data_IF_073293183333
#
_entry.id   IF_073293183333
#
_cell.length_a   1.000
_cell.length_b   1.000
_cell.length_c   1.000
_cell.angle_alpha   90.00
_cell.angle_beta   90.00
_cell.angle_gamma   90.00
#
_symmetry.space_group_name_H-M   'P 1'
#
loop_
_entity.id
_entity.type
_entity.pdbx_description
1 polymer ?
#
# COMPACT_ATOMS: atom_id res chain seq x y z
N UNK A 1 -22.59 11.25 8.92
CA UNK A 1 -21.51 11.74 9.57
C UNK A 1 -20.55 12.82 8.55
N UNK A 2 -19.73 13.41 9.07
CA UNK A 2 -18.48 13.68 8.63
C UNK A 2 -17.27 13.36 8.46
N UNK A 3 -17.32 12.10 9.24
CA UNK A 3 -16.33 10.83 9.41
C UNK A 3 -16.47 9.85 8.24
N UNK A 4 -17.70 9.72 7.70
CA UNK A 4 -17.51 9.00 7.06
C UNK A 4 -17.26 9.48 5.69
N UNK A 5 -17.93 10.05 5.03
CA UNK A 5 -17.38 11.35 4.05
C UNK A 5 -16.23 11.71 3.93
N UNK A 6 -15.04 11.49 5.16
CA UNK A 6 -13.48 11.62 5.07
C UNK A 6 -12.95 10.00 4.61
N UNK A 7 -13.75 9.14 5.32
CA UNK A 7 -12.67 7.62 5.18
C UNK A 7 -12.89 7.44 3.80
N UNK A 8 -14.55 7.62 3.30
CA UNK A 8 -15.26 7.17 1.95
C UNK A 8 -14.16 7.65 0.98
N UNK A 9 -13.78 9.26 1.32
CA UNK A 9 -12.94 10.14 0.27
C UNK A 9 -11.40 9.28 0.35
N UNK A 10 -10.74 8.78 1.41
CA UNK A 10 -9.76 8.27 1.67
C UNK A 10 -9.50 6.66 1.17
N UNK A 11 -10.48 6.20 1.41
CA UNK A 11 -10.53 4.67 0.56
C UNK A 11 -10.64 4.71 -0.54
N UNK A 12 -11.50 5.53 -1.11
CA UNK A 12 -12.04 6.01 -3.08
C UNK A 12 -10.65 5.88 -3.38
N UNK A 13 -9.53 7.47 -2.74
CA UNK A 13 -8.42 7.48 -3.41
C UNK A 13 -7.75 6.73 -3.88
N UNK A 14 -7.50 5.80 -2.20
CA UNK A 14 -6.27 4.60 -1.94
C UNK A 14 -6.98 3.35 -3.27
N UNK A 15 -7.74 3.23 -3.73
CA UNK A 15 -8.48 2.19 -4.48
C UNK A 15 -8.21 2.43 -6.00
N UNK A 16 -8.43 4.02 -6.19
CA UNK A 16 -8.27 4.48 -7.46
C UNK A 16 -7.14 4.82 -7.80
N UNK A 17 -6.36 5.38 -6.91
CA UNK A 17 -4.86 5.18 -7.35
C UNK A 17 -4.05 3.33 -7.81
N UNK A 18 -4.67 2.41 -6.86
CA UNK A 18 -4.51 1.44 -7.60
C UNK A 18 -4.84 0.52 -8.81
N UNK A 19 -6.10 1.60 -9.45
CA UNK A 19 -6.27 1.23 -10.42
C UNK A 19 -5.08 2.19 -11.54
N UNK A 20 -4.90 3.05 -11.61
CA UNK A 20 -4.26 3.70 -12.13
C UNK A 20 -2.59 3.18 -12.01
N UNK A 21 -2.25 2.51 -10.74
CA UNK A 21 -0.74 2.05 -11.06
C UNK A 21 -1.07 1.33 -11.72
N UNK A 22 -1.76 0.09 -11.70
CA UNK A 22 -1.84 -0.92 -12.44
C UNK A 22 -1.86 -0.85 -14.15
N UNK A 23 -2.36 0.81 -14.37
CA UNK A 23 -2.72 0.99 -15.67
C UNK A 23 -1.51 1.66 -16.47
N UNK A 24 -0.83 2.53 -15.48
CA UNK A 24 0.60 2.90 -15.39
C UNK A 24 1.08 1.55 -15.87
N UNK A 25 1.62 0.68 -15.20
CA UNK A 25 2.53 -0.72 -15.19
C UNK A 25 2.37 -1.38 -16.43
N UNK A 26 1.02 -1.00 -17.15
CA UNK A 26 0.60 -1.85 -18.39
C UNK A 26 0.84 -1.22 -19.31
N UNK A 27 0.59 0.73 -19.44
CA UNK A 27 1.05 1.31 -20.60
C UNK A 27 2.28 1.17 -20.90
N UNK A 28 3.45 1.40 -19.65
CA UNK A 28 4.79 1.88 -19.63
C UNK A 28 4.91 -0.13 -20.07
N UNK A 29 4.84 -0.98 -20.19
CA UNK A 29 5.16 -1.96 -20.20
C UNK A 29 6.13 -2.43 -19.18
N UNK A 30 6.15 -2.31 -18.28
CA UNK A 30 6.85 -2.55 -17.05
C UNK A 30 6.79 -4.04 -16.42
N UNK A 31 7.92 -4.52 -16.45
CA UNK A 31 7.34 -6.03 -15.83
C UNK A 31 7.36 -6.11 -14.49
N UNK A 32 6.12 -7.22 -14.36
CA UNK A 32 6.10 -7.18 -12.70
C UNK A 32 6.57 -8.53 -12.40
N UNK A 33 6.78 -8.92 -11.01
CA UNK A 33 7.01 -9.98 -10.63
C UNK A 33 6.17 -11.34 -10.39
N UNK A 34 5.16 -11.27 -11.12
CA UNK A 34 3.77 -12.10 -11.49
C UNK A 34 3.68 -12.32 -12.96
N UNK A 35 3.94 -13.90 -12.67
CA UNK A 35 2.77 -14.29 -14.33
C UNK A 35 1.66 -13.90 -14.08
N UNK A 36 1.25 -13.10 -14.90
CA UNK A 36 -0.66 -12.50 -14.79
C UNK A 36 -1.25 -13.81 -15.66
N UNK A 37 -0.95 -14.65 -16.72
CA UNK A 37 -1.47 -15.61 -17.03
C UNK A 37 -2.46 -16.65 -16.30
N UNK A 38 -1.14 -16.86 -15.13
CA UNK A 38 -1.74 -18.43 -14.59
C UNK A 38 -1.69 -17.87 -13.16
N UNK A 39 -1.67 -16.76 -13.03
CA UNK A 39 -2.06 -16.43 -11.34
C UNK A 39 -3.54 -16.29 -11.11
N UNK A 40 -3.54 -17.33 -9.88
CA UNK A 40 -4.23 -17.71 -9.09
C UNK A 40 -4.48 -16.52 -7.91
N UNK A 41 -5.70 -15.68 -7.96
CA UNK A 41 -5.71 -14.88 -7.08
C UNK A 41 -6.35 -15.32 -5.67
N UNK A 42 -7.18 -16.23 -5.75
CA UNK A 42 -7.68 -16.99 -4.02
C UNK A 42 -6.53 -17.86 -3.74
N UNK A 43 -5.61 -18.55 -4.30
CA UNK A 43 -4.37 -18.84 -3.70
C UNK A 43 -3.68 -18.05 -3.32
N UNK A 44 -3.26 -16.86 -3.43
CA UNK A 44 -2.58 -15.77 -3.17
C UNK A 44 -3.03 -14.85 -1.64
N UNK A 45 -4.43 -15.11 -1.85
CA UNK A 45 -5.22 -14.01 -0.95
C UNK A 45 -5.06 -14.34 0.67
N UNK A 46 -4.77 -15.13 1.30
CA UNK A 46 -3.89 -15.50 2.44
C UNK A 46 -2.50 -14.63 2.74
N UNK A 47 -1.52 -15.29 1.73
CA UNK A 47 -0.38 -14.38 1.79
C UNK A 47 -0.50 -12.80 1.67
N UNK A 48 -1.29 -12.60 0.76
CA UNK A 48 -1.73 -10.98 0.74
C UNK A 48 -2.17 -10.39 2.17
N UNK A 49 -3.47 -10.98 2.91
CA UNK A 49 -3.86 -10.49 4.07
C UNK A 49 -2.49 -10.78 5.07
N UNK A 50 -1.92 -11.64 5.05
CA UNK A 50 -0.55 -12.15 5.94
C UNK A 50 0.54 -10.62 5.48
N UNK A 51 0.45 -10.56 4.61
CA UNK A 51 1.88 -9.52 4.26
C UNK A 51 1.36 -8.04 4.58
N UNK A 52 -0.03 -7.86 4.34
CA UNK A 52 -0.21 -6.26 4.42
C UNK A 52 -0.32 -6.42 5.94
N UNK A 53 -1.02 -7.31 6.94
CA UNK A 53 -0.95 -7.74 8.09
C UNK A 53 0.02 -6.84 9.08
N UNK A 54 1.08 -7.92 8.57
CA UNK A 54 2.33 -7.68 9.35
C UNK A 54 2.93 -6.74 9.08
N UNK A 55 2.81 -5.45 7.82
CA UNK A 55 3.03 -3.99 7.19
C UNK A 55 2.53 -3.45 8.45
N UNK A 56 0.83 -3.24 8.21
CA UNK A 56 -0.07 -2.43 9.16
C UNK A 56 -0.06 -2.40 10.67
N UNK A 57 0.62 -4.01 11.13
CA UNK A 57 1.05 -3.60 12.28
C UNK A 57 2.26 -3.39 12.76
N UNK A 58 3.59 -3.65 11.93
CA UNK A 58 4.43 -2.64 11.87
C UNK A 58 4.51 -1.17 11.89
N UNK A 59 4.10 -0.39 10.73
CA UNK A 59 3.81 0.91 10.71
C UNK A 59 2.63 1.85 10.76
N UNK A 60 1.92 1.00 11.08
CA UNK A 60 0.42 1.66 11.84
C UNK A 60 -0.26 1.47 12.86
N UNK A 61 0.37 0.45 13.58
CA UNK A 61 0.60 -0.21 14.91
C UNK A 61 1.66 0.13 15.87
N UNK A 62 2.52 -0.22 15.26
CA UNK A 62 4.11 -0.15 16.41
C UNK A 62 4.73 1.09 16.17
N UNK A 63 5.03 1.78 15.10
CA UNK A 63 5.56 2.76 14.89
C UNK A 63 4.67 3.89 14.90
N UNK A 64 3.74 3.70 14.41
CA UNK A 64 2.42 4.96 14.77
C UNK A 64 2.17 5.48 16.41
N UNK A 65 1.91 4.26 17.42
CA UNK A 65 1.63 4.50 18.64
C UNK A 65 2.84 4.87 19.22
N UNK A 66 3.88 4.44 18.65
CA UNK A 66 5.75 4.82 19.06
C UNK A 66 5.89 6.05 18.95
N UNK A 67 5.43 6.78 18.22
CA UNK A 67 5.59 8.24 18.40
C UNK A 67 4.07 8.84 18.12
N UNK A 68 3.19 8.23 18.26
CA UNK A 68 1.98 9.33 18.97
C UNK A 68 2.44 9.54 21.03
N UNK A 69 3.25 8.57 21.36
CA UNK A 69 3.46 8.80 22.52
C UNK A 69 4.48 9.56 23.07
N UNK A 70 5.16 9.91 22.11
CA UNK A 70 6.34 11.25 21.97
C UNK A 70 5.46 12.34 21.48
N UNK A 71 4.10 13.06 21.75
CA UNK A 71 3.56 13.74 20.96
C UNK A 71 4.06 14.47 20.04
N UNK A 72 4.24 13.12 18.84
CA UNK A 72 4.48 13.79 17.33
C UNK A 72 2.98 14.59 16.50
N UNK A 73 2.50 15.36 16.12
CA UNK A 73 1.87 16.14 16.00
C UNK A 73 1.37 15.09 14.92
N UNK A 74 -0.13 14.42 14.56
CA UNK A 74 -0.76 13.38 13.91
C UNK A 74 -0.81 13.61 12.63
N UNK A 75 -0.28 14.89 11.92
CA UNK A 75 0.07 14.87 9.96
C UNK A 75 1.36 14.54 10.19
N UNK A 76 2.76 14.93 11.20
CA UNK A 76 3.94 14.14 11.30
C UNK A 76 3.90 13.13 11.47
N UNK A 77 3.35 12.34 12.11
CA UNK A 77 3.11 10.90 12.75
C UNK A 77 3.00 10.33 11.25
N UNK A 78 1.39 10.54 10.14
CA UNK A 78 1.50 10.51 9.33
C UNK A 78 2.70 10.13 8.24
N UNK A 79 3.04 11.20 8.02
CA UNK A 79 4.21 11.38 7.27
C UNK A 79 5.48 10.46 7.74
N UNK A 80 5.86 10.66 8.80
CA UNK A 80 7.00 9.55 8.91
C UNK A 80 6.84 7.95 9.18
N UNK A 81 5.31 7.74 9.28
CA UNK A 81 4.83 6.22 9.19
C UNK A 81 5.10 6.21 7.02
N UNK A 82 4.99 7.01 6.76
CA UNK A 82 4.68 6.61 5.14
C UNK A 82 6.13 6.79 4.23
N UNK A 83 7.25 7.52 4.93
CA UNK A 83 8.08 7.56 4.53
C UNK A 83 8.70 6.01 5.07
N UNK A 84 8.90 5.73 6.40
CA UNK A 84 9.35 4.38 6.51
C UNK A 84 8.89 3.28 5.82
N UNK A 85 7.60 3.09 5.85
CA UNK A 85 6.88 2.28 4.77
C UNK A 85 7.33 2.08 3.67
N UNK A 86 7.35 3.57 2.82
CA UNK A 86 7.86 3.55 1.28
C UNK A 86 9.70 3.10 1.50
N UNK A 87 10.37 3.36 2.35
CA UNK A 87 12.05 2.98 2.61
C UNK A 87 11.98 1.69 2.74
N UNK A 88 10.96 0.85 3.26
CA UNK A 88 11.13 -0.46 3.53
C UNK A 88 11.01 -1.32 2.00
N UNK A 89 10.16 -0.43 0.87
CA UNK A 89 9.84 -1.12 -0.32
C UNK A 89 11.07 -1.01 -1.61
N UNK A 90 12.66 -0.19 -0.38
CA UNK A 90 13.81 -0.26 -1.83
C UNK A 90 13.91 -1.52 -1.02
N UNK A 91 14.17 -2.11 -0.56
CA UNK A 91 15.08 -3.90 0.89
C UNK A 91 14.92 -4.52 -0.87
N UNK A 92 13.80 -4.75 -1.49
CA UNK A 92 13.69 -5.46 -3.05
C UNK A 92 14.64 -5.15 -4.25
N UNK A 93 15.31 -3.66 -3.77
CA UNK A 93 16.25 -3.51 -5.11
C UNK A 93 17.86 -4.15 -5.08
N UNK A 94 18.00 -4.91 -3.34
CA UNK A 94 18.77 -5.33 -3.29
C UNK A 94 19.56 -6.58 -3.79
N UNK A 95 17.87 -7.57 -4.05
CA UNK A 95 17.86 -8.64 -4.31
C UNK A 95 17.34 -9.07 -5.86
N UNK A 96 16.81 -8.09 -6.52
CA UNK A 96 16.67 -8.51 -7.78
C UNK A 96 17.39 -8.20 -9.08
N UNK A 97 16.61 -8.82 -10.25
CA UNK A 97 17.63 -8.46 -11.36
C UNK A 97 17.39 -7.04 -11.59
N UNK A 98 18.34 -6.03 -12.82
CA UNK A 98 18.04 -5.05 -12.96
C UNK A 98 17.03 -5.01 -13.62
N UNK A 99 16.19 -5.63 -14.49
CA UNK A 99 14.92 -5.64 -15.14
C UNK A 99 13.76 -5.73 -14.41
N UNK A 100 13.23 -5.92 -12.99
CA UNK A 100 12.85 -5.81 -12.18
C UNK A 100 12.56 -4.07 -11.37
N UNK A 101 13.90 -3.82 -11.04
CA UNK A 101 14.87 -2.96 -10.34
C UNK A 101 13.76 -1.42 -11.17
N UNK A 102 13.48 -0.88 -12.08
CA UNK A 102 12.43 0.21 -12.43
C UNK A 102 10.87 -0.25 -11.95
N UNK A 103 10.54 -1.78 -11.97
CA UNK A 103 9.58 -1.84 -10.77
C UNK A 103 9.56 -1.42 -9.33
N UNK A 104 10.62 -2.03 -8.51
CA UNK A 104 10.82 -1.74 -7.36
C UNK A 104 10.73 -0.44 -7.66
N UNK A 105 11.36 0.54 -8.03
CA UNK A 105 11.43 1.95 -7.59
C UNK A 105 10.60 2.65 -7.59
N UNK A 106 9.89 2.58 -8.87
CA UNK A 106 8.79 2.87 -8.80
C UNK A 106 7.19 2.81 -7.76
N UNK A 107 7.33 1.39 -7.36
CA UNK A 107 6.89 1.18 -5.91
C UNK A 107 6.91 1.38 -5.07
N UNK A 108 8.23 2.11 -5.08
CA UNK A 108 8.81 2.36 -3.75
C UNK A 108 8.42 3.64 -3.60
N UNK A 109 8.61 4.52 -4.18
CA UNK A 109 7.70 5.92 -4.51
C UNK A 109 6.15 6.42 -4.41
N UNK A 110 5.73 5.55 -5.33
CA UNK A 110 4.47 5.15 -5.32
C UNK A 110 4.06 4.88 -3.54
N UNK A 111 4.53 3.82 -2.47
CA UNK A 111 4.19 3.53 -1.90
C UNK A 111 4.43 4.40 -0.35
N UNK A 112 5.26 5.81 -1.00
CA UNK A 112 4.57 6.69 -0.14
C UNK A 112 3.69 7.45 0.13
N UNK A 113 3.20 7.77 -1.42
CA UNK A 113 1.41 8.42 -1.18
C UNK A 113 0.47 7.10 -0.87
N UNK A 114 0.44 6.18 -0.75
CA UNK A 114 -0.31 4.55 -0.28
C UNK A 114 -0.35 4.68 1.04
N UNK A 115 1.12 4.61 1.50
CA UNK A 115 1.82 4.91 3.10
C UNK A 115 0.93 5.84 3.70
N UNK A 116 0.66 7.16 3.07
CA UNK A 116 -0.01 8.87 3.10
C UNK A 116 -1.48 8.06 3.57
N UNK A 117 -1.96 7.57 2.26
CA UNK A 117 -3.51 7.29 2.63
C UNK A 117 -4.09 6.65 3.53
N UNK A 118 -3.09 5.71 3.89
CA UNK A 118 -2.93 4.30 4.62
C UNK A 118 -3.00 5.22 6.19
N UNK A 119 -2.37 5.95 6.89
CA UNK A 119 -1.91 6.31 7.45
C UNK A 119 -2.75 7.63 7.90
N UNK A 120 -3.67 7.99 7.07
CA UNK A 120 -4.68 9.28 6.94
C UNK A 120 -6.00 8.34 7.53
N UNK A 121 -6.08 7.32 6.61
CA UNK A 121 -7.17 6.69 7.21
C UNK A 121 -7.26 5.98 8.71
N UNK A 122 -5.69 5.68 9.49
CA UNK A 122 -5.72 5.06 10.51
C UNK A 122 -6.07 6.53 11.50
N UNK A 123 -5.92 7.43 11.50
CA UNK A 123 -5.83 8.49 12.09
C UNK A 123 -7.10 9.19 11.74
N UNK A 124 -8.34 9.28 11.02
CA UNK A 124 -9.44 9.42 11.26
C UNK A 124 -10.48 8.27 12.02
N UNK A 125 -10.04 7.33 11.79
CA UNK A 125 -10.47 6.06 11.97
C UNK A 125 -9.97 5.48 13.36
N UNK A 126 -8.79 6.14 13.90
CA UNK A 126 -8.37 5.78 15.01
C UNK A 126 -8.14 4.12 15.06
N UNK A 127 -8.11 3.49 13.88
CA UNK A 127 -8.27 1.69 13.93
C UNK A 127 -7.08 1.67 12.84
N UNK A 128 -6.15 0.71 13.02
CA UNK A 128 -5.02 0.05 12.18
C UNK A 128 -6.01 -0.99 11.54
N UNK A 129 -6.95 -1.93 11.81
CA UNK A 129 -7.93 -2.95 11.20
C UNK A 129 -8.06 -2.24 9.64
N UNK A 130 -9.08 -0.73 9.42
CA UNK A 130 -9.61 -0.10 9.01
C UNK A 130 -8.20 0.13 8.14
N UNK A 131 -7.42 0.39 7.97
CA UNK A 131 -6.05 0.65 7.59
C UNK A 131 -5.54 -0.88 6.84
N UNK A 132 -5.52 -1.66 7.61
CA UNK A 132 -5.11 -3.15 6.80
C UNK A 132 -6.25 -3.95 5.88
N UNK A 133 -7.56 -3.29 6.41
CA UNK A 133 -8.91 -3.84 5.14
C UNK A 133 -8.68 -2.78 4.32
N UNK A 134 -8.16 -1.95 3.72
CA UNK A 134 -8.39 -0.70 2.74
C UNK A 134 -6.77 -1.69 2.00
N UNK A 135 -6.21 -1.72 2.79
CA UNK A 135 -4.60 -1.90 2.12
C UNK A 135 -4.62 -3.37 1.62
N UNK A 136 -4.94 -4.43 2.19
CA UNK A 136 -5.67 -5.38 1.52
C UNK A 136 -6.40 -5.62 0.14
N UNK A 137 -7.35 -4.64 0.36
CA UNK A 137 -8.37 -4.54 -0.69
C UNK A 137 -7.19 -3.29 -1.90
N UNK A 138 -6.56 -2.66 -1.18
CA UNK A 138 -5.15 -2.04 -2.38
C UNK A 138 -5.28 -3.09 -3.16
N UNK A 139 -3.91 -3.70 -2.61
CA UNK A 139 -3.27 -4.91 -3.15
C UNK A 139 -4.28 -6.19 -4.32
N UNK A 140 -5.02 -6.62 -3.56
CA UNK A 140 -6.19 -6.84 -4.36
C UNK A 140 -6.66 -6.24 -5.91
N UNK A 141 -7.25 -4.98 -5.73
CA UNK A 141 -7.26 -3.90 -6.99
C UNK A 141 -6.26 -4.05 -7.92
N UNK A 142 -5.23 -4.20 -7.20
CA UNK A 142 -4.31 -3.68 -8.19
C UNK A 142 -3.93 -5.06 -9.32
N UNK A 143 -3.85 -6.31 -8.53
CA UNK A 143 -3.79 -7.82 -8.96
C UNK A 143 -4.71 -7.94 -9.98
N UNK A 144 -5.93 -7.81 -9.53
CA UNK A 144 -7.18 -8.17 -10.74
C UNK A 144 -6.89 -7.08 -11.55
N UNK A 145 -7.14 -5.77 -11.74
CA UNK A 145 -6.48 -4.85 -12.62
C UNK A 145 -5.37 -5.33 -13.54
N UNK A 146 -4.07 -5.96 -12.94
CA UNK A 146 -3.32 -6.04 -13.78
C UNK A 146 -3.95 -7.58 -14.43
N UNK A 147 -4.65 -8.16 -14.08
CA UNK A 147 -4.57 -9.54 -14.45
C UNK A 147 -5.66 -9.40 -15.94
N UNK A 148 -6.76 -8.62 -15.72
CA UNK A 148 -7.59 -8.09 -16.47
C UNK A 148 -6.72 -7.47 -17.85
N UNK A 149 -5.94 -6.90 -17.71
CA UNK A 149 -5.10 -6.03 -18.83
C UNK A 149 -4.40 -6.58 -19.23
N UNK A 150 -3.83 -8.11 -18.81
CA UNK A 150 -3.04 -8.91 -19.16
C UNK A 150 -3.48 -9.81 -20.83
#
# INVERSE_FOLDING_TARGET
SQLDGRMARLVGLLLASGVLAAFGLRLFNIPVPYDMATLNLSAMLPGILLVTGMEELLFRQVMYRWLEQRRVSGRLLVLATALAFACAHFGPLVTHTSALQTFVLLQSFYMAWVGWLLGETRRVTNSWLMSWAGHGCYNLLVLTTLKFLS
#
